data_IF_178875577150
#
_entry.id   IF_178875577150
#
_cell.length_a   1.000
_cell.length_b   1.000
_cell.length_c   1.000
_cell.angle_alpha   90.00
_cell.angle_beta   90.00
_cell.angle_gamma   90.00
#
_symmetry.space_group_name_H-M   'P 1'
#
loop_
_entity.id
_entity.type
_entity.pdbx_description
1 polymer ?
#
# COMPACT_ATOMS: atom_id res chain seq x y z
N UNK A 1 -6.32 46.38 1.52
CA UNK A 1 -5.15 46.01 1.22
C UNK A 1 -4.90 44.35 1.90
N UNK A 2 -5.91 43.92 2.03
CA UNK A 2 -5.91 42.38 2.48
C UNK A 2 -5.85 41.57 1.03
N UNK A 3 -6.95 42.04 0.04
CA UNK A 3 -7.20 41.39 -0.92
C UNK A 3 -6.07 41.17 -2.17
N UNK A 4 -5.33 42.45 -2.22
CA UNK A 4 -3.82 42.47 -3.63
C UNK A 4 -2.91 41.27 -2.51
N UNK A 5 -2.62 41.01 -1.62
CA UNK A 5 -1.73 40.33 -1.06
C UNK A 5 -2.53 38.60 -1.43
N UNK A 6 -3.33 38.82 -1.32
CA UNK A 6 -4.18 37.36 -1.65
C UNK A 6 -3.35 36.37 -2.65
N UNK A 7 -3.94 37.69 -3.90
CA UNK A 7 -3.82 37.44 -5.32
C UNK A 7 -2.87 36.94 -5.98
N UNK A 8 -1.86 38.08 -4.95
CA UNK A 8 -0.46 38.02 -5.16
C UNK A 8 0.20 35.83 -4.62
N UNK A 9 -0.41 35.85 -3.36
CA UNK A 9 0.20 34.76 -3.19
C UNK A 9 -0.73 33.28 -4.01
N UNK A 10 -1.59 33.49 -4.35
CA UNK A 10 -2.79 32.55 -5.38
C UNK A 10 -1.50 32.44 -6.76
N UNK A 11 -0.89 33.48 -6.82
CA UNK A 11 -0.64 33.76 -8.80
C UNK A 11 1.11 33.19 -8.56
N UNK A 12 1.53 32.77 -7.39
CA UNK A 12 2.80 32.61 -6.81
C UNK A 12 2.39 30.90 -6.62
N UNK A 13 1.90 30.57 -5.94
CA UNK A 13 1.15 29.07 -5.98
C UNK A 13 1.05 28.71 -7.36
N UNK A 14 0.30 29.32 -8.25
CA UNK A 14 0.19 28.34 -9.48
C UNK A 14 1.43 28.32 -10.45
N UNK A 15 1.86 29.58 -10.45
CA UNK A 15 3.36 29.16 -10.88
C UNK A 15 4.06 28.09 -10.42
N UNK A 16 4.33 27.78 -9.73
CA UNK A 16 4.89 26.73 -8.74
C UNK A 16 4.37 25.38 -9.09
N UNK A 17 3.02 25.43 -9.33
CA UNK A 17 2.32 24.14 -10.02
C UNK A 17 2.41 23.96 -11.03
N UNK A 18 3.00 25.10 -12.20
CA UNK A 18 2.74 24.71 -13.77
C UNK A 18 4.48 24.55 -13.75
N UNK A 19 5.36 24.80 -12.82
CA UNK A 19 6.85 24.39 -13.18
C UNK A 19 6.89 23.16 -12.96
N UNK A 20 5.99 22.77 -11.84
CA UNK A 20 6.15 21.23 -11.68
C UNK A 20 5.63 20.44 -12.25
N UNK A 21 4.73 20.65 -13.45
CA UNK A 21 3.86 20.08 -14.09
C UNK A 21 5.02 19.83 -15.14
N UNK A 22 5.67 20.79 -15.61
CA UNK A 22 6.72 21.12 -16.69
C UNK A 22 7.41 20.31 -16.03
N UNK A 23 8.48 20.03 -15.70
CA UNK A 23 9.35 18.93 -14.78
C UNK A 23 8.79 17.60 -14.70
N UNK A 24 7.53 16.74 -14.63
CA UNK A 24 6.96 16.04 -14.79
C UNK A 24 6.34 15.32 -15.73
N UNK A 25 6.88 16.38 -16.74
CA UNK A 25 5.72 15.86 -18.14
C UNK A 25 6.77 15.74 -18.98
N UNK A 26 6.81 14.12 -19.21
CA UNK A 26 5.94 13.36 -20.45
C UNK A 26 6.62 11.74 -19.91
N UNK A 27 6.11 10.55 -19.72
CA UNK A 27 5.84 9.41 -19.08
C UNK A 27 5.24 8.89 -20.66
N UNK A 28 5.42 9.35 -21.54
CA UNK A 28 4.73 8.97 -22.88
C UNK A 28 5.16 8.01 -23.70
N UNK A 29 6.69 7.93 -23.57
CA UNK A 29 7.41 7.11 -24.93
C UNK A 29 8.24 5.58 -24.47
N UNK A 30 7.28 4.92 -23.29
CA UNK A 30 7.80 3.74 -23.25
C UNK A 30 6.76 2.71 -23.47
N UNK A 31 6.26 2.99 -24.43
CA UNK A 31 5.53 1.98 -25.27
C UNK A 31 5.81 0.95 -26.70
N UNK A 32 6.88 1.33 -26.97
CA UNK A 32 7.14 0.71 -28.56
C UNK A 32 7.94 -0.30 -29.07
N UNK A 33 8.36 -1.27 -27.82
CA UNK A 33 9.37 -1.85 -28.59
C UNK A 33 9.35 -3.67 -27.15
N UNK A 34 8.23 -4.22 -27.89
CA UNK A 34 8.65 -5.91 -27.43
C UNK A 34 6.95 -6.49 -28.22
N UNK A 35 6.33 -6.42 -29.52
CA UNK A 35 5.68 -6.78 -29.96
C UNK A 35 6.63 -7.81 -31.14
N UNK A 36 7.09 -8.89 -29.97
CA UNK A 36 6.88 -10.30 -30.60
C UNK A 36 7.59 -11.09 -30.01
N UNK A 37 6.21 -12.22 -29.11
CA UNK A 37 6.21 -13.66 -28.75
C UNK A 37 4.92 -13.19 -28.35
N UNK A 38 3.49 -13.95 -28.89
CA UNK A 38 2.48 -14.55 -27.91
C UNK A 38 2.27 -15.38 -27.43
N UNK A 39 2.79 -15.72 -26.01
CA UNK A 39 1.55 -16.98 -25.62
C UNK A 39 0.31 -16.31 -25.52
N UNK A 40 -0.88 -17.01 -25.79
CA UNK A 40 -2.35 -17.32 -25.84
C UNK A 40 -2.81 -16.56 -24.22
N UNK A 41 -3.24 -15.21 -25.39
CA UNK A 41 -4.12 -14.31 -24.37
C UNK A 41 -5.31 -14.81 -23.28
N UNK A 42 -5.82 -16.31 -22.87
CA UNK A 42 -6.69 -16.16 -22.08
C UNK A 42 -6.40 -15.55 -20.79
N UNK A 43 -6.79 -14.40 -20.46
CA UNK A 43 -6.68 -13.56 -19.15
C UNK A 43 -6.56 -12.06 -19.08
N UNK A 44 -8.23 -12.03 -18.60
CA UNK A 44 -8.63 -10.73 -18.22
C UNK A 44 -7.37 -10.24 -17.70
N UNK A 45 -6.30 -9.23 -17.62
CA UNK A 45 -5.25 -8.60 -16.88
C UNK A 45 -6.08 -8.05 -15.62
N UNK A 46 -6.15 -8.97 -14.45
CA UNK A 46 -6.49 -8.15 -13.20
C UNK A 46 -5.34 -7.09 -13.23
N UNK A 47 -6.63 -6.34 -12.49
CA UNK A 47 -5.38 -4.58 -12.13
C UNK A 47 -4.54 -5.14 -10.84
N UNK A 48 -3.28 -4.80 -11.03
CA UNK A 48 -2.50 -4.95 -9.78
C UNK A 48 -2.95 -4.48 -8.69
N UNK A 49 -3.79 -5.31 -7.63
CA UNK A 49 -3.48 -5.01 -6.36
C UNK A 49 -2.64 -3.75 -5.87
N UNK A 50 -2.76 -3.08 -4.63
CA UNK A 50 -1.78 -2.74 -4.30
C UNK A 50 -0.66 -3.95 -3.16
N UNK A 51 0.21 -3.72 -3.41
CA UNK A 51 1.24 -4.57 -2.57
C UNK A 51 1.30 -4.18 -1.64
N UNK A 52 0.99 -5.15 -0.47
CA UNK A 52 0.75 -4.45 0.81
C UNK A 52 2.33 -5.31 1.80
N UNK A 53 3.26 -6.05 1.20
CA UNK A 53 4.44 -6.61 1.35
C UNK A 53 4.97 -5.16 2.20
N UNK A 54 5.17 -4.13 1.78
CA UNK A 54 6.41 -3.47 2.04
C UNK A 54 5.69 -2.45 3.32
N UNK A 55 4.36 -1.87 3.08
CA UNK A 55 3.46 -1.52 4.12
C UNK A 55 3.39 -2.24 5.73
N UNK A 56 3.02 -3.55 5.42
CA UNK A 56 3.21 -4.38 6.83
C UNK A 56 4.70 -4.76 7.28
N UNK A 57 5.89 -4.88 6.41
CA UNK A 57 6.94 -4.90 6.80
C UNK A 57 6.78 -3.72 7.54
N UNK A 58 6.74 -2.48 7.03
CA UNK A 58 6.91 -1.60 7.65
C UNK A 58 6.22 -1.48 9.29
N UNK A 59 5.16 -1.93 9.33
CA UNK A 59 4.58 -2.13 10.99
C UNK A 59 5.41 -2.87 11.85
N UNK A 60 6.21 -4.06 10.96
CA UNK A 60 7.06 -4.83 12.10
C UNK A 60 8.39 -4.31 12.45
N UNK A 61 9.22 -3.46 11.56
CA UNK A 61 9.86 -2.62 11.65
C UNK A 61 10.12 -1.25 12.99
N UNK A 62 8.46 -0.99 12.72
CA UNK A 62 8.35 -0.10 13.90
C UNK A 62 7.48 -0.73 15.25
N UNK A 63 7.87 -1.95 15.42
CA UNK A 63 7.49 -2.62 16.61
C UNK A 63 6.13 -3.28 16.55
N UNK A 64 5.06 -3.01 15.78
CA UNK A 64 3.91 -2.98 15.94
C UNK A 64 3.42 -4.79 16.67
N UNK A 65 4.08 -5.63 15.92
CA UNK A 65 3.72 -6.58 16.50
C UNK A 65 4.57 -7.58 17.52
N UNK A 66 5.36 -5.96 18.67
CA UNK A 66 5.41 -6.15 19.63
C UNK A 66 4.77 -6.93 21.10
N UNK A 67 3.13 -6.57 21.16
CA UNK A 67 2.48 -7.39 21.25
C UNK A 67 2.06 -8.20 20.18
N UNK A 68 0.36 -9.29 20.66
CA UNK A 68 -0.90 -10.44 20.41
C UNK A 68 -1.14 -9.31 19.46
N UNK A 69 -1.20 -8.86 18.34
CA UNK A 69 -1.85 -8.34 16.77
C UNK A 69 -2.52 -9.11 15.73
N UNK A 70 -4.23 -8.60 15.30
CA UNK A 70 -5.03 -9.56 14.64
C UNK A 70 -4.48 -9.48 13.36
N UNK A 71 -5.07 -9.95 12.22
CA UNK A 71 -5.05 -9.57 10.84
C UNK A 71 -5.88 -8.37 10.75
N UNK A 72 -6.88 -7.95 11.55
CA UNK A 72 -7.91 -6.58 11.27
C UNK A 72 -7.31 -5.53 12.12
N UNK A 73 -6.64 -5.84 13.11
CA UNK A 73 -5.69 -5.04 13.92
C UNK A 73 -4.57 -4.11 12.53
N UNK A 74 -4.09 -5.20 11.77
CA UNK A 74 -3.17 -4.73 11.20
C UNK A 74 -4.08 -3.98 9.87
N UNK A 75 -5.31 -4.16 9.70
CA UNK A 75 -6.36 -3.96 8.22
C UNK A 75 -6.30 -2.29 8.81
N UNK A 76 -6.70 -2.10 10.16
CA UNK A 76 -7.46 -0.99 10.54
C UNK A 76 -6.06 0.04 10.36
N UNK A 77 -4.71 -0.37 11.13
CA UNK A 77 -3.41 0.57 11.02
C UNK A 77 -3.57 0.88 9.42
N UNK A 78 -3.38 -0.06 8.40
CA UNK A 78 -3.19 -0.13 7.01
C UNK A 78 -3.66 0.82 6.31
N UNK A 79 -5.47 1.43 6.70
CA UNK A 79 -6.47 1.97 6.20
C UNK A 79 -6.22 3.58 6.85
N UNK A 80 -5.56 3.64 8.03
CA UNK A 80 -4.90 5.00 8.36
C UNK A 80 -4.02 5.30 7.65
N UNK A 81 -2.78 4.64 7.45
CA UNK A 81 -1.56 4.56 7.30
C UNK A 81 -1.10 5.28 5.74
N UNK A 82 -2.52 4.47 5.01
CA UNK A 82 -1.94 4.25 3.46
C UNK A 82 -2.78 5.21 2.36
N UNK A 83 -4.04 5.81 3.19
CA UNK A 83 -4.40 7.01 3.00
C UNK A 83 -4.73 6.52 1.25
N UNK A 84 -5.30 5.68 0.63
CA UNK A 84 -5.79 5.12 -0.64
C UNK A 84 -7.34 4.94 -0.75
N UNK A 85 -7.73 5.41 -1.76
CA UNK A 85 -9.17 5.20 -1.98
C UNK A 85 -9.96 3.77 -1.97
N UNK A 86 -8.92 3.10 -1.48
CA UNK A 86 -9.76 1.48 -1.41
C UNK A 86 -9.01 0.86 -0.32
N UNK A 87 -9.69 0.22 0.51
CA UNK A 87 -9.49 -0.22 1.97
C UNK A 87 -8.54 -1.75 1.47
N UNK A 88 -7.58 -2.03 2.08
CA UNK A 88 -6.40 -3.09 1.62
C UNK A 88 -8.08 -4.61 2.24
N UNK A 89 -7.64 -5.56 1.51
CA UNK A 89 -8.37 -6.40 1.06
C UNK A 89 -7.46 -7.38 2.50
N UNK A 90 -8.29 -7.91 3.30
CA UNK A 90 -8.19 -8.95 4.52
C UNK A 90 -7.41 -10.06 4.30
N UNK A 91 -8.09 -10.47 2.78
CA UNK A 91 -7.09 -11.94 2.06
C UNK A 91 -5.58 -11.91 2.11
N UNK A 92 -5.66 -10.59 0.98
CA UNK A 92 -4.34 -10.04 1.05
C UNK A 92 -3.29 -9.70 1.85
N UNK A 93 -3.50 -8.94 3.37
CA UNK A 93 -2.65 -8.72 4.85
C UNK A 93 -2.66 -10.51 5.13
N UNK A 94 -3.36 -11.25 5.04
CA UNK A 94 -3.30 -12.95 5.88
C UNK A 94 -2.06 -13.57 4.93
N UNK A 95 -2.00 -12.99 3.49
CA UNK A 95 -1.41 -14.19 2.69
C UNK A 95 0.22 -13.72 2.77
N UNK A 96 0.20 -11.55 3.06
CA UNK A 96 1.47 -11.72 3.42
C UNK A 96 1.91 -11.82 4.88
N UNK A 97 0.99 -11.85 5.93
CA UNK A 97 1.59 -12.04 7.65
C UNK A 97 1.77 -13.64 7.54
N UNK A 98 1.40 -15.14 6.45
CA UNK A 98 1.53 -15.69 6.42
C UNK A 98 3.01 -16.24 5.87
N UNK A 99 3.20 -15.24 4.51
CA UNK A 99 4.61 -15.25 4.25
C UNK A 99 5.82 -14.91 5.69
N UNK A 100 5.71 -13.55 5.98
CA UNK A 100 6.20 -13.09 7.11
C UNK A 100 6.71 -14.31 8.73
N UNK A 101 5.35 -15.07 9.10
CA UNK A 101 5.49 -16.36 9.78
C UNK A 101 6.34 -17.67 9.26
N UNK A 102 6.18 -17.85 7.72
CA UNK A 102 7.09 -18.65 6.87
C UNK A 102 8.55 -18.38 6.85
N UNK A 103 8.77 -16.57 6.88
CA UNK A 103 9.98 -16.29 6.89
C UNK A 103 10.37 -16.16 7.97
N UNK A 104 9.86 -16.49 9.18
CA UNK A 104 10.62 -16.85 10.33
C UNK A 104 10.86 -15.28 11.13
N UNK A 105 10.28 -14.33 10.57
CA UNK A 105 9.79 -12.98 11.13
C UNK A 105 9.00 -13.00 12.54
N UNK A 106 7.79 -13.53 11.98
CA UNK A 106 6.44 -13.21 12.94
C UNK A 106 6.15 -14.96 13.81
N UNK A 107 5.56 -15.15 14.39
CA UNK A 107 5.06 -15.91 15.13
C UNK A 107 3.25 -15.96 14.83
N UNK A 108 2.78 -17.24 15.27
CA UNK A 108 1.25 -16.87 15.68
C UNK A 108 1.05 -17.39 17.09
N UNK A 109 0.08 -16.48 17.49
CA UNK A 109 -0.29 -16.45 19.13
C UNK A 109 -0.53 -17.17 19.81
N UNK A 110 -2.55 -16.57 18.95
CA UNK A 110 -3.92 -17.20 19.32
C UNK A 110 -4.44 -17.11 18.02
N UNK A 111 -5.31 -18.56 17.44
CA UNK A 111 -6.43 -18.50 16.89
C UNK A 111 -7.24 -18.48 17.84
N UNK A 112 -8.30 -17.24 16.94
CA UNK A 112 -9.75 -17.56 17.47
C UNK A 112 -10.52 -18.66 16.20
N UNK A 113 -11.27 -19.22 16.68
CA UNK A 113 -12.27 -19.85 15.47
C UNK A 113 -13.49 -19.60 15.87
N UNK A 114 -14.28 -18.89 14.61
CA UNK A 114 -16.09 -18.64 14.82
C UNK A 114 -16.18 -18.72 13.30
N UNK A 115 -17.56 -17.73 13.09
CA UNK A 115 -17.76 -17.61 11.71
C UNK A 115 -16.40 -16.99 10.95
N UNK A 116 -15.41 -16.70 11.14
CA UNK A 116 -14.50 -16.49 10.74
C UNK A 116 -13.19 -16.60 11.67
N UNK A 117 -11.99 -17.13 11.03
CA UNK A 117 -11.00 -17.75 11.60
C UNK A 117 -10.33 -16.07 11.67
N UNK A 118 -9.70 -15.83 12.89
CA UNK A 118 -8.97 -14.89 13.26
C UNK A 118 -7.81 -15.32 13.52
N UNK A 119 -6.30 -14.65 13.45
CA UNK A 119 -5.05 -15.41 13.83
C UNK A 119 -4.70 -14.08 14.66
N UNK A 120 -3.92 -14.33 15.70
CA UNK A 120 -3.08 -13.12 15.95
C UNK A 120 -1.43 -13.69 16.03
N UNK A 121 -0.76 -12.61 15.34
CA UNK A 121 0.57 -12.54 15.02
C UNK A 121 1.46 -11.54 15.76
N UNK A 122 2.64 -11.88 16.26
CA UNK A 122 3.46 -11.12 17.40
C UNK A 122 5.27 -11.90 16.51
N UNK A 123 5.70 -10.79 16.71
CA UNK A 123 7.36 -10.78 16.71
C UNK A 123 7.79 -12.08 17.11
N UNK A 124 8.90 -12.81 16.01
CA UNK A 124 9.70 -13.68 16.56
C UNK A 124 10.52 -13.13 17.63
N UNK A 125 10.55 -13.70 19.31
CA UNK A 125 11.34 -13.58 20.17
C UNK A 125 12.91 -14.37 19.58
#
# INVERSE_FOLDING_TARGET
MNTEKIIKIVNQIQAGLDEIKREFGSSEDFVAEAKKNKPKLSGKKKSKGIDLTQPIKKLYEDKFFSDSKTDLDVKDKLELDLLTEKSPKRSSIVNVLRKMVKDGLLTRDKILKGKRTIIGYKNKA
#
